data_IF_682633892666
#
_entry.id   IF_682633892666
#
_cell.length_a   1.000
_cell.length_b   1.000
_cell.length_c   1.000
_cell.angle_alpha   90.00
_cell.angle_beta   90.00
_cell.angle_gamma   90.00
#
_symmetry.space_group_name_H-M   'P 1'
#
loop_
_entity.id
_entity.type
_entity.pdbx_description
1 polymer ?
#
# COMPACT_ATOMS: atom_id res chain seq x y z
N UNK A 1 -1.90 -17.26 -21.08
CA UNK A 1 -3.27 -16.82 -20.53
C UNK A 1 -4.40 -18.07 -20.24
N UNK A 2 -3.96 -18.96 -20.59
CA UNK A 2 -4.64 -20.09 -20.28
C UNK A 2 -4.24 -20.92 -18.64
N UNK A 3 -2.74 -20.78 -18.50
CA UNK A 3 -2.36 -21.09 -17.56
C UNK A 3 -2.87 -20.06 -16.15
N UNK A 4 -2.68 -18.84 -16.75
CA UNK A 4 -3.30 -18.07 -15.79
C UNK A 4 -4.88 -18.26 -15.20
N UNK A 5 -5.95 -18.81 -16.13
CA UNK A 5 -7.14 -19.38 -15.76
C UNK A 5 -7.15 -20.58 -15.28
N UNK A 6 -6.07 -21.27 -15.24
CA UNK A 6 -5.94 -22.66 -14.26
C UNK A 6 -5.45 -22.53 -13.02
N UNK A 7 -4.72 -21.19 -12.64
CA UNK A 7 -4.53 -21.12 -11.94
C UNK A 7 -6.08 -20.22 -11.02
N UNK A 8 -6.22 -19.47 -11.35
CA UNK A 8 -7.62 -18.57 -10.52
C UNK A 8 -7.95 -19.98 -10.21
N UNK A 9 -8.62 -21.15 -11.41
CA UNK A 9 -9.80 -21.70 -11.29
C UNK A 9 -9.09 -22.22 -9.91
N UNK A 10 -7.74 -22.96 -9.80
CA UNK A 10 -7.64 -23.51 -9.24
C UNK A 10 -7.52 -22.95 -7.25
N UNK A 11 -7.19 -21.73 -8.04
CA UNK A 11 -7.28 -20.73 -6.05
C UNK A 11 -9.11 -20.35 -5.44
N UNK A 12 -9.96 -20.40 -6.84
CA UNK A 12 -11.06 -20.53 -6.22
C UNK A 12 -11.15 -21.68 -5.75
N UNK A 13 -11.36 -22.90 -5.98
CA UNK A 13 -11.22 -24.24 -5.60
C UNK A 13 -10.96 -24.04 -4.09
N UNK A 14 -10.07 -24.01 -4.17
CA UNK A 14 -9.09 -23.51 -2.44
C UNK A 14 -9.75 -23.34 -1.30
N UNK A 15 -10.72 -21.71 -2.14
CA UNK A 15 -11.48 -20.86 -1.29
C UNK A 15 -13.06 -21.83 -0.86
N UNK A 16 -13.70 -22.07 -2.25
CA UNK A 16 -14.72 -22.96 -1.58
C UNK A 16 -14.20 -24.03 -0.81
N UNK A 17 -13.43 -24.65 -0.72
CA UNK A 17 -13.13 -26.00 -0.59
C UNK A 17 -13.03 -25.66 1.44
N UNK A 18 -12.36 -24.14 1.82
CA UNK A 18 -12.01 -24.31 2.93
C UNK A 18 -12.75 -22.82 3.83
N UNK A 19 -13.56 -22.10 2.53
CA UNK A 19 -14.31 -21.28 3.29
C UNK A 19 -13.62 -20.35 3.96
N UNK A 20 -12.34 -20.18 3.39
CA UNK A 20 -11.32 -18.67 3.40
C UNK A 20 -12.23 -17.53 2.51
N UNK A 21 -11.60 -16.25 2.96
CA UNK A 21 -12.04 -15.32 1.91
C UNK A 21 -10.92 -14.12 1.71
N UNK A 22 -10.83 -13.56 0.64
CA UNK A 22 -10.09 -12.88 -0.05
C UNK A 22 -10.22 -11.11 0.70
N UNK A 23 -9.86 -10.87 2.07
CA UNK A 23 -10.61 -9.42 2.38
C UNK A 23 -9.83 -8.51 1.77
N UNK A 24 -8.09 -8.74 0.87
CA UNK A 24 -7.37 -7.66 0.72
C UNK A 24 -6.68 -8.38 -0.76
N UNK A 25 -6.11 -7.36 -1.77
CA UNK A 25 -4.98 -7.83 -2.66
C UNK A 25 -4.38 -6.35 -2.94
N UNK A 26 -3.54 -6.61 -3.54
CA UNK A 26 -2.23 -5.92 -3.99
C UNK A 26 -1.76 -5.94 -5.58
N UNK A 27 -1.02 -5.83 -5.73
CA UNK A 27 0.10 -5.68 -6.64
C UNK A 27 1.56 -5.49 -6.53
N UNK A 28 2.56 -6.32 -7.23
CA UNK A 28 3.49 -6.04 -7.09
C UNK A 28 4.28 -4.84 -7.83
N UNK A 29 4.46 -3.88 -7.59
CA UNK A 29 5.59 -2.77 -8.27
C UNK A 29 7.00 -2.62 -8.09
N UNK A 30 7.58 -3.83 -7.44
CA UNK A 30 8.90 -3.49 -6.60
C UNK A 30 9.59 -4.91 -6.61
N UNK A 31 9.41 -5.90 -7.03
CA UNK A 31 10.54 -6.86 -6.97
C UNK A 31 11.27 -7.25 -8.55
N UNK A 32 10.08 -6.93 -9.44
CA UNK A 32 10.92 -6.93 -10.89
C UNK A 32 11.47 -5.85 -11.49
N UNK A 33 12.80 -5.93 -11.60
CA UNK A 33 14.02 -4.94 -11.83
C UNK A 33 13.70 -3.75 -12.73
N UNK A 34 12.19 -4.05 -13.66
CA UNK A 34 11.85 -2.64 -14.64
C UNK A 34 10.89 -1.67 -13.74
N UNK A 35 10.82 -1.92 -12.29
CA UNK A 35 10.04 -0.73 -11.43
C UNK A 35 11.24 -0.25 -10.79
N UNK A 36 12.73 -0.45 -10.78
CA UNK A 36 13.87 0.07 -9.81
C UNK A 36 13.99 1.38 -9.54
N UNK A 37 13.18 2.44 -10.30
CA UNK A 37 12.99 3.45 -10.21
C UNK A 37 11.32 4.13 -10.00
N UNK A 38 10.61 3.15 -9.35
CA UNK A 38 9.59 3.20 -8.80
C UNK A 38 8.08 2.75 -10.60
N UNK A 39 7.01 2.46 -10.03
CA UNK A 39 5.88 2.18 -10.62
C UNK A 39 5.36 3.03 -11.30
N UNK A 40 4.82 4.57 -10.66
CA UNK A 40 3.87 4.76 -10.82
C UNK A 40 4.74 6.59 -10.66
N UNK A 41 5.29 6.45 -10.08
CA UNK A 41 6.56 7.77 -10.06
C UNK A 41 7.79 8.07 -10.70
N UNK A 42 7.74 6.45 -11.13
CA UNK A 42 8.91 6.34 -12.17
C UNK A 42 9.36 7.46 -13.52
N UNK A 43 10.66 7.83 -13.94
CA UNK A 43 11.03 8.94 -14.84
C UNK A 43 10.19 8.51 -16.07
N UNK A 44 10.31 7.25 -16.46
CA UNK A 44 10.24 6.15 -17.67
C UNK A 44 8.73 6.12 -17.60
N UNK A 45 7.89 7.25 -18.80
CA UNK A 45 6.39 7.12 -19.20
C UNK A 45 5.83 6.20 -19.65
N UNK A 46 6.58 4.69 -20.31
CA UNK A 46 6.54 3.83 -20.42
C UNK A 46 6.27 2.73 -19.16
N UNK A 47 6.84 2.88 -18.08
CA UNK A 47 7.01 1.92 -16.94
C UNK A 47 5.94 2.13 -16.19
N UNK A 48 4.99 3.84 -15.93
CA UNK A 48 4.10 4.60 -15.55
C UNK A 48 2.84 3.70 -16.13
N UNK A 49 2.97 3.58 -17.33
CA UNK A 49 1.80 3.09 -18.11
C UNK A 49 1.76 1.21 -18.18
N UNK A 50 3.14 0.60 -17.84
CA UNK A 50 2.80 -0.47 -17.52
C UNK A 50 2.48 -1.22 -16.14
N UNK A 51 2.92 0.13 -15.18
CA UNK A 51 2.13 -0.39 -13.72
C UNK A 51 0.68 0.12 -13.87
N UNK A 52 0.18 1.10 -14.42
CA UNK A 52 -1.04 1.46 -14.10
C UNK A 52 -2.07 0.24 -15.10
N UNK A 53 -1.31 -0.68 -15.83
CA UNK A 53 -2.52 -1.66 -16.58
C UNK A 53 -2.16 -2.83 -15.60
N UNK A 54 -0.76 -3.20 -15.30
CA UNK A 54 -0.75 -4.12 -14.19
C UNK A 54 -1.49 -4.02 -13.52
N UNK A 55 -2.11 -3.12 -12.39
CA UNK A 55 -2.93 -2.67 -11.39
C UNK A 55 -4.12 -3.07 -12.13
N UNK A 56 -4.50 -2.27 -12.79
CA UNK A 56 -6.10 -2.75 -12.98
C UNK A 56 -6.52 -3.78 -13.73
N UNK A 57 -5.23 -4.70 -14.50
CA UNK A 57 -5.91 -6.16 -13.94
C UNK A 57 -6.06 -6.77 -12.78
N UNK A 58 -4.91 -6.59 -11.66
CA UNK A 58 -4.93 -7.20 -10.79
C UNK A 58 -6.52 -6.44 -9.67
N UNK A 59 -6.83 -5.47 -10.23
CA UNK A 59 -8.18 -4.80 -9.69
C UNK A 59 -9.61 -5.72 -10.05
N UNK A 60 -9.37 -6.00 -11.49
CA UNK A 60 -10.48 -7.15 -11.95
C UNK A 60 -10.52 -7.88 -11.47
N UNK A 61 -9.36 -8.67 -10.98
CA UNK A 61 -8.71 -10.39 -10.18
C UNK A 61 -9.68 -9.88 -8.89
N UNK A 62 -9.03 -8.41 -8.05
CA UNK A 62 -9.90 -8.65 -6.53
C UNK A 62 -10.85 -8.74 -6.57
N UNK A 63 -11.45 -7.61 -7.63
CA UNK A 63 -13.08 -7.54 -7.67
C UNK A 63 -13.92 -9.14 -7.84
N UNK A 64 -13.02 -9.53 -8.38
CA UNK A 64 -13.49 -11.66 -9.40
C UNK A 64 -13.54 -12.35 -8.03
N UNK A 65 -12.59 -11.90 -7.23
CA UNK A 65 -12.43 -12.87 -5.82
C UNK A 65 -13.00 -12.37 -4.44
N UNK A 66 -13.83 -11.20 -5.05
CA UNK A 66 -14.75 -10.58 -3.88
C UNK A 66 -14.04 -9.47 -2.63
N UNK A 67 -12.36 -9.32 -3.26
CA UNK A 67 -11.37 -8.17 -2.26
C UNK A 67 -12.33 -6.95 -2.13
N UNK A 68 -12.60 -6.81 -0.53
CA UNK A 68 -12.53 -5.22 -0.41
C UNK A 68 -11.81 -4.23 -0.34
N UNK A 69 -10.63 -4.32 0.02
CA UNK A 69 -9.31 -3.03 0.18
C UNK A 69 -8.39 -3.76 -0.70
N UNK A 70 -7.80 -2.70 -1.41
CA UNK A 70 -6.63 -2.66 -2.43
C UNK A 70 -5.27 -2.21 -1.79
N UNK A 71 -4.74 -2.98 -1.28
CA UNK A 71 -3.45 -1.98 -0.74
C UNK A 71 -2.24 -1.61 -1.83
N UNK A 72 -2.04 -0.53 -1.73
CA UNK A 72 -0.44 -0.18 -2.60
C UNK A 72 0.55 0.36 -1.25
N UNK A 73 1.44 -0.49 -1.27
CA UNK A 73 3.34 -0.49 -0.89
C UNK A 73 3.73 0.16 -2.15
N UNK A 74 4.09 1.30 -1.86
CA UNK A 74 4.65 2.14 -2.60
C UNK A 74 6.59 1.64 -2.44
N UNK A 75 6.89 1.16 -1.89
CA UNK A 75 8.18 0.34 -1.69
C UNK A 75 9.35 0.86 -2.57
N UNK A 76 9.11 1.03 -3.94
CA UNK A 76 9.70 1.72 -4.90
C UNK A 76 9.69 3.33 -5.36
N UNK A 77 8.11 3.62 -4.68
CA UNK A 77 8.27 4.98 -5.25
C UNK A 77 9.12 6.18 -4.17
N UNK A 78 10.05 6.15 -4.54
CA UNK A 78 11.38 7.23 -4.11
C UNK A 78 12.02 7.20 -4.88
N UNK A 79 13.57 8.10 -4.19
CA UNK A 79 14.98 8.50 -4.87
C UNK A 79 15.96 7.72 -3.75
N UNK A 80 17.34 7.44 -4.10
CA UNK A 80 18.42 7.43 -3.20
C UNK A 80 18.91 8.71 -3.02
N UNK A 81 18.69 9.74 -4.04
CA UNK A 81 19.49 11.26 -3.84
C UNK A 81 18.04 11.95 -4.38
N UNK A 82 18.22 13.45 -3.70
CA UNK A 82 17.30 14.14 -4.46
C UNK A 82 17.53 14.61 -5.53
N UNK A 83 18.69 14.59 -6.43
CA UNK A 83 19.08 15.01 -7.75
C UNK A 83 18.48 13.96 -8.73
N UNK A 84 18.23 12.80 -8.58
CA UNK A 84 17.96 11.51 -9.52
C UNK A 84 15.68 11.77 -9.44
N UNK A 85 15.78 12.30 -8.61
CA UNK A 85 14.02 12.33 -8.85
C UNK A 85 13.08 13.99 -8.57
N UNK A 86 12.96 14.62 -9.20
CA UNK A 86 12.06 16.20 -9.21
C UNK A 86 10.25 15.32 -7.98
N UNK A 87 10.81 15.44 -6.47
CA UNK A 87 9.51 14.93 -5.59
C UNK A 87 8.02 15.46 -5.94
N UNK A 88 8.18 16.83 -6.23
CA UNK A 88 6.92 17.34 -6.51
C UNK A 88 6.87 16.83 -7.85
N UNK A 89 6.93 16.46 -8.94
CA UNK A 89 6.81 16.08 -9.98
C UNK A 89 6.50 14.10 -9.75
N UNK A 90 7.17 13.67 -8.90
CA UNK A 90 6.81 12.08 -8.39
C UNK A 90 5.44 12.44 -8.15
N UNK A 91 5.01 13.37 -6.98
CA UNK A 91 3.91 13.43 -6.13
C UNK A 91 3.09 13.60 -6.67
N UNK A 92 3.03 14.80 -8.01
CA UNK A 92 1.60 14.74 -9.26
C UNK A 92 1.74 13.16 -9.74
N UNK A 93 2.81 12.93 -10.49
CA UNK A 93 2.50 11.42 -11.33
C UNK A 93 2.10 10.53 -9.99
N UNK A 94 2.19 10.54 -9.35
CA UNK A 94 1.39 9.31 -8.29
C UNK A 94 0.15 9.71 -7.57
N UNK A 95 -0.28 10.90 -7.43
CA UNK A 95 -2.05 11.27 -7.34
C UNK A 95 -2.59 11.02 -8.80
N UNK A 96 -2.02 11.21 -10.01
CA UNK A 96 -2.63 11.00 -10.96
C UNK A 96 -2.97 9.48 -11.56
N UNK A 97 -1.82 8.93 -10.77
CA UNK A 97 -1.81 7.38 -11.11
C UNK A 97 -3.14 6.20 -10.05
N UNK A 98 -3.04 7.29 -9.17
CA UNK A 98 -3.74 6.62 -8.01
C UNK A 98 -5.63 7.27 -8.10
N UNK A 99 -5.68 8.38 -8.74
CA UNK A 99 -7.29 9.16 -9.34
C UNK A 99 -7.58 8.07 -10.49
N UNK A 100 -6.63 8.08 -11.68
CA UNK A 100 -6.86 7.13 -12.79
C UNK A 100 -7.62 6.29 -12.42
N UNK A 101 -6.87 4.95 -11.41
CA UNK A 101 -7.31 3.72 -10.76
C UNK A 101 -8.32 3.49 -9.76
N UNK A 102 -8.65 4.61 -9.08
CA UNK A 102 -9.87 5.31 -8.35
C UNK A 102 -11.15 5.28 -9.05
N UNK A 103 -11.27 6.11 -10.39
CA UNK A 103 -12.39 6.36 -11.30
C UNK A 103 -12.47 4.91 -12.26
N UNK A 104 -11.34 4.08 -12.16
CA UNK A 104 -11.31 2.81 -13.29
C UNK A 104 -12.01 1.82 -12.54
N UNK A 105 -12.01 2.03 -10.79
CA UNK A 105 -12.84 1.61 -10.01
C UNK A 105 -14.32 1.61 -9.91
N UNK A 106 -14.46 3.16 -9.69
CA UNK A 106 -16.43 3.45 -10.00
C UNK A 106 -16.52 3.21 -10.99
N UNK A 107 -15.88 3.41 -12.21
CA UNK A 107 -16.11 3.16 -13.37
C UNK A 107 -17.21 1.79 -13.37
N UNK A 108 -16.32 0.68 -13.09
CA UNK A 108 -15.99 -0.31 -12.89
C UNK A 108 -17.49 -1.18 -12.36
N UNK A 109 -17.57 -0.20 -11.14
CA UNK A 109 -19.06 -0.50 -10.56
C UNK A 109 -18.08 -1.86 -9.06
N UNK A 110 -16.92 -1.43 -9.15
CA UNK A 110 -16.25 -2.30 -7.92
C UNK A 110 -16.32 -1.78 -6.51
N UNK A 111 -16.97 -2.69 -5.76
CA UNK A 111 -16.66 -2.41 -4.28
C UNK A 111 -15.01 -2.14 -3.52
N UNK A 112 -14.42 -1.61 -4.22
CA UNK A 112 -13.30 -1.85 -3.58
C UNK A 112 -12.38 -0.30 -2.99
N UNK A 113 -11.58 -0.11 -1.98
CA UNK A 113 -11.38 1.28 -1.33
C UNK A 113 -9.69 0.93 -1.38
N UNK A 114 -9.62 1.66 -1.77
CA UNK A 114 -7.45 1.74 -1.66
C UNK A 114 -6.91 2.18 -0.15
N UNK A 115 -5.79 1.45 -0.61
CA UNK A 115 -5.39 1.30 1.67
C UNK A 115 -3.54 1.68 0.82
N UNK A 116 -3.30 2.82 1.25
CA UNK A 116 -1.82 3.56 0.94
C UNK A 116 -1.36 2.33 2.57
N UNK A 117 0.10 2.24 2.20
CA UNK A 117 0.88 1.67 3.44
C UNK A 117 2.33 2.59 3.30
N UNK A 118 2.47 3.66 4.57
CA UNK A 118 3.48 4.11 4.58
C UNK A 118 4.96 3.59 4.73
N UNK A 119 5.91 3.55 4.01
CA UNK A 119 7.00 3.10 4.90
C UNK A 119 8.36 4.32 4.45
N UNK A 120 8.85 4.48 5.43
CA UNK A 120 10.20 5.93 5.31
C UNK A 120 11.49 5.21 4.35
N UNK A 121 12.10 4.08 4.41
CA UNK A 121 13.18 3.62 3.64
C UNK A 121 12.83 2.34 3.25
N UNK A 122 14.04 1.51 2.69
CA UNK A 122 14.14 0.01 2.10
C UNK A 122 12.68 -0.32 1.36
N UNK A 123 13.06 -0.27 0.07
CA UNK A 123 14.30 -0.62 -0.24
C UNK A 123 14.94 0.53 -1.15
N UNK A 124 14.13 1.42 -1.22
CA UNK A 124 14.75 2.76 -1.24
C UNK A 124 15.29 4.24 -0.30
N UNK A 125 16.35 4.60 -0.58
CA UNK A 125 16.93 5.59 0.36
C UNK A 125 15.93 6.58 1.00
N UNK A 126 14.95 7.03 0.20
CA UNK A 126 13.38 7.60 1.16
C UNK A 126 12.59 7.51 -0.19
N UNK A 127 11.38 7.02 0.81
CA UNK A 127 10.19 6.57 0.34
C UNK A 127 9.37 8.20 0.27
N UNK A 128 8.25 8.37 -0.71
CA UNK A 128 7.39 9.79 -0.73
C UNK A 128 6.35 9.41 0.06
N UNK A 129 6.09 8.42 0.55
CA UNK A 129 4.69 8.46 1.63
C UNK A 129 5.46 8.15 3.08
N UNK A 130 6.21 8.14 3.72
CA UNK A 130 7.34 7.75 4.63
C UNK A 130 6.49 7.17 6.14
N UNK A 131 5.36 8.29 6.48
CA UNK A 131 4.93 7.96 7.60
C UNK A 131 2.80 8.41 7.43
N UNK A 132 2.32 7.37 8.19
CA UNK A 132 0.78 7.55 8.79
C UNK A 132 0.43 9.11 8.10
N UNK A 133 1.64 10.34 8.70
CA UNK A 133 0.97 11.82 8.46
C UNK A 133 1.24 11.92 7.09
N UNK A 134 2.42 11.67 6.21
CA UNK A 134 2.32 12.45 4.86
C UNK A 134 1.47 11.76 4.40
N UNK A 135 1.01 10.52 4.42
CA UNK A 135 0.24 9.67 3.69
C UNK A 135 -1.32 10.38 3.83
N UNK A 136 -1.68 10.93 4.69
CA UNK A 136 -3.15 11.66 5.03
C UNK A 136 -2.81 12.98 4.34
N UNK A 137 -1.66 13.69 4.60
CA UNK A 137 -1.63 15.14 3.81
C UNK A 137 -2.04 14.72 2.13
N UNK A 138 -1.12 13.14 1.53
CA UNK A 138 -1.55 13.17 -0.10
C UNK A 138 -2.62 12.53 0.12
N UNK A 139 -3.34 11.91 0.92
CA UNK A 139 -4.89 12.01 0.81
C UNK A 139 -5.48 12.64 0.42
N UNK A 140 -5.50 13.57 0.90
CA UNK A 140 -6.35 14.95 1.17
C UNK A 140 -6.55 15.32 -0.16
N UNK A 141 -5.52 15.43 -0.90
CA UNK A 141 -5.04 16.02 -2.55
C UNK A 141 -5.54 15.29 -3.75
N UNK A 142 -6.16 13.97 -3.41
CA UNK A 142 -6.49 12.84 -4.46
C UNK A 142 -8.77 13.36 -4.47
N UNK A 143 -8.37 13.73 -5.83
CA UNK A 143 -9.76 13.66 -6.48
C UNK A 143 -11.05 12.91 -5.55
N UNK A 144 -10.64 11.56 -5.17
CA UNK A 144 -11.32 10.30 -4.63
C UNK A 144 -11.13 9.87 -3.14
N UNK A 145 -10.62 10.82 -2.73
CA UNK A 145 -9.85 10.56 -1.16
C UNK A 145 -11.04 10.09 -0.43
N UNK A 146 -12.24 10.26 -0.37
CA UNK A 146 -13.44 8.96 0.11
C UNK A 146 -12.79 7.69 0.29
N UNK A 147 -12.62 7.31 -1.07
CA UNK A 147 -12.35 5.60 -1.51
C UNK A 147 -11.08 5.46 -1.29
N UNK A 148 -9.72 6.62 -0.40
CA UNK A 148 -8.62 5.97 0.02
C UNK A 148 -8.06 6.44 1.35
N UNK A 149 -7.55 5.30 1.72
CA UNK A 149 -7.16 5.26 3.76
C UNK A 149 -5.73 4.43 3.31
N UNK A 150 -5.68 3.92 4.87
CA UNK A 150 -4.32 3.77 5.23
C UNK A 150 -4.36 1.89 5.61
N UNK A 151 -3.39 1.26 5.46
CA UNK A 151 -2.86 0.12 5.38
C UNK A 151 -1.65 0.63 6.55
N UNK A 152 -1.86 1.33 7.40
CA UNK A 152 -0.28 1.25 8.28
C UNK A 152 0.53 -0.25 8.44
N UNK A 153 1.64 -0.61 8.33
CA UNK A 153 2.33 -1.65 9.39
C UNK A 153 3.28 -1.03 9.79
N UNK A 154 2.79 -1.32 11.58
CA UNK A 154 3.55 -1.22 12.77
C UNK A 154 4.96 -0.81 12.71
N UNK A 155 6.01 -1.93 12.01
CA UNK A 155 7.17 -1.78 11.78
C UNK A 155 7.89 -0.67 11.49
N UNK A 156 6.71 -0.22 10.07
CA UNK A 156 7.30 1.02 9.12
C UNK A 156 7.46 2.20 9.87
N UNK A 157 6.25 2.50 11.00
CA UNK A 157 6.25 3.83 11.74
C UNK A 157 7.23 3.89 12.67
N UNK A 158 7.44 2.22 13.43
CA UNK A 158 8.73 2.28 14.12
C UNK A 158 10.19 2.76 13.38
N UNK A 159 10.15 2.32 12.29
CA UNK A 159 11.12 2.46 11.46
C UNK A 159 11.89 3.96 10.98
N UNK A 160 10.91 4.45 10.98
CA UNK A 160 10.30 6.47 10.90
C UNK A 160 10.68 7.33 12.10
N UNK A 161 11.07 6.04 13.20
CA UNK A 161 11.01 6.83 14.66
C UNK A 161 9.96 7.23 15.20
N UNK A 162 9.26 7.19 14.53
CA UNK A 162 7.31 7.50 15.67
C UNK A 162 6.75 6.80 16.25
N UNK A 163 5.78 7.03 17.03
CA UNK A 163 5.41 6.15 17.72
C UNK A 163 3.50 5.84 17.10
N UNK A 164 4.17 4.47 16.67
CA UNK A 164 2.78 3.65 15.84
C UNK A 164 1.45 4.16 16.26
N UNK A 165 0.97 3.72 17.56
CA UNK A 165 -0.17 4.28 18.79
C UNK A 165 -0.38 5.52 18.23
N UNK A 166 0.12 6.39 18.19
CA UNK A 166 -0.07 7.52 17.89
C UNK A 166 -0.68 7.62 16.37
N UNK A 167 0.14 7.16 15.56
CA UNK A 167 -0.66 7.03 14.09
C UNK A 167 -1.42 6.33 13.58
N UNK A 168 -1.50 5.42 14.40
CA UNK A 168 -3.07 4.50 14.54
C UNK A 168 -4.18 5.28 14.52
N UNK A 169 -3.52 5.97 15.68
CA UNK A 169 -4.75 6.98 16.24
C UNK A 169 -5.33 8.22 15.70
N UNK A 170 -4.17 8.56 14.92
CA UNK A 170 -4.38 9.32 14.33
C UNK A 170 -5.27 9.07 12.80
N UNK A 171 -5.04 8.31 12.14
CA UNK A 171 -5.49 7.71 11.14
C UNK A 171 -7.02 6.78 11.16
N UNK A 172 -7.27 6.67 13.04
CA UNK A 172 -9.09 6.37 13.51
C UNK A 172 -9.49 7.64 13.29
N UNK A 173 -8.78 8.98 14.19
CA UNK A 173 -9.24 9.73 13.95
C UNK A 173 -9.66 10.81 12.54
N UNK A 174 -9.32 10.74 11.57
CA UNK A 174 -9.59 11.25 10.46
C UNK A 174 -10.50 9.97 9.51
N UNK A 175 -10.69 8.96 10.24
CA UNK A 175 -11.62 7.82 9.69
C UNK A 175 -11.08 7.16 8.02
N UNK A 176 -9.91 7.01 8.29
CA UNK A 176 -8.80 6.72 7.15
C UNK A 176 -8.40 5.21 7.48
N UNK A 177 -8.01 4.74 8.21
CA UNK A 177 -7.83 3.19 8.36
C UNK A 177 -8.67 2.20 8.33
N UNK A 178 -8.45 1.75 7.32
CA UNK A 178 -8.79 0.40 6.12
C UNK A 178 -8.76 -0.40 6.27
N UNK A 179 -7.40 -0.60 6.98
CA UNK A 179 -6.70 -2.19 7.05
C UNK A 179 -5.42 -1.88 8.36
N UNK A 180 -4.57 -2.80 8.28
CA UNK A 180 -3.34 -2.44 9.27
C UNK A 180 -2.33 -4.05 9.34
N UNK A 181 -1.08 -3.83 8.86
CA UNK A 181 -0.35 -4.93 9.12
C UNK A 181 0.34 -4.68 10.71
N UNK A 182 0.00 -5.84 11.57
CA UNK A 182 0.65 -6.09 12.92
C UNK A 182 1.84 -7.24 12.87
N UNK A 183 3.09 -6.38 12.90
CA UNK A 183 4.26 -6.65 13.02
C UNK A 183 4.86 -6.34 14.25
N UNK A 184 5.86 -6.05 14.41
CA UNK A 184 6.89 -6.19 15.36
C UNK A 184 8.21 -5.72 14.75
N UNK A 185 8.95 -4.50 15.55
CA UNK A 185 10.02 -3.82 15.12
C UNK A 185 11.14 -3.13 16.25
N UNK A 186 12.45 -3.69 16.32
CA UNK A 186 13.21 -3.14 17.31
C UNK A 186 14.47 -2.07 16.35
N UNK A 187 13.93 -0.41 17.05
CA UNK A 187 14.80 0.67 16.43
C UNK A 187 14.23 0.58 14.97
N UNK A 188 14.96 1.44 14.43
CA UNK A 188 15.02 2.21 12.80
C UNK A 188 15.54 1.17 12.06
N UNK A 189 16.23 0.59 12.41
CA UNK A 189 16.88 -0.23 10.95
C UNK A 189 16.86 -1.70 10.88
N UNK A 190 16.66 -1.98 9.32
CA UNK A 190 16.10 -2.75 8.66
C UNK A 190 14.27 -3.33 9.28
N UNK A 191 14.13 -3.67 8.33
CA UNK A 191 12.58 -3.86 8.54
C UNK A 191 12.72 -5.33 8.57
N UNK A 192 12.15 -5.75 9.99
CA UNK A 192 12.98 -7.18 10.47
C UNK A 192 11.71 -7.64 10.65
N UNK A 193 10.08 -7.09 10.53
CA UNK A 193 9.11 -8.57 10.34
C UNK A 193 9.26 -9.38 11.32
N UNK A 194 9.05 -8.82 12.69
CA UNK A 194 8.91 -9.74 14.39
C UNK A 194 7.40 -9.72 14.34
N UNK A 195 7.37 -10.75 14.91
CA UNK A 195 6.19 -11.36 15.58
C UNK A 195 5.32 -9.99 16.37
N UNK A 196 4.09 -9.92 16.22
CA UNK A 196 3.64 -8.57 17.12
C UNK A 196 3.70 -8.48 18.68
N UNK A 197 3.82 -7.65 19.03
CA UNK A 197 4.40 -7.19 20.43
C UNK A 197 5.78 -7.75 20.96
N UNK A 198 6.77 -8.73 19.86
CA UNK A 198 8.46 -8.78 20.25
C UNK A 198 9.14 -7.46 19.98
N UNK A 199 8.56 -6.39 19.62
CA UNK A 199 9.81 -5.14 19.54
C UNK A 199 9.43 -4.90 20.38
N UNK A 200 7.96 -4.14 20.70
CA UNK A 200 7.79 -3.36 21.89
C UNK A 200 6.07 -3.75 22.33
N UNK A 201 6.01 -4.40 23.51
CA UNK A 201 5.06 -4.86 24.08
C UNK A 201 4.08 -4.10 24.49
N UNK A 202 4.75 -3.08 25.62
CA UNK A 202 3.99 -1.42 25.80
C UNK A 202 2.86 -1.16 24.86
N UNK A 203 3.57 -1.39 23.67
CA UNK A 203 2.84 -0.20 22.65
C UNK A 203 2.06 -1.29 22.26
N UNK A 204 2.56 -2.43 21.71
CA UNK A 204 1.41 -3.65 21.20
C UNK A 204 0.80 -3.41 21.72
N UNK A 205 0.00 -3.51 23.34
CA UNK A 205 -0.99 -3.83 24.22
C UNK A 205 -1.40 -2.44 23.99
N UNK A 206 -1.13 -1.45 24.66
CA UNK A 206 -1.59 0.22 24.05
C UNK A 206 -2.25 0.31 22.30
N UNK A 207 -1.55 -0.60 21.39
CA UNK A 207 -2.30 -0.72 20.35
C UNK A 207 -3.79 -1.49 20.35
N UNK A 208 -3.78 -2.31 20.90
CA UNK A 208 -5.30 -3.29 20.85
C UNK A 208 -5.72 -2.53 21.53
N UNK A 209 -5.63 -1.73 22.82
CA UNK A 209 -6.13 -0.74 23.67
C UNK A 209 -7.26 -0.11 22.84
N UNK A 210 -6.74 1.07 21.85
CA UNK A 210 -7.02 1.82 20.96
C UNK A 210 -7.61 1.23 19.95
N UNK A 211 -7.67 -0.08 19.10
CA UNK A 211 -8.53 -0.80 18.61
C UNK A 211 -9.70 -1.61 18.47
#
# INVERSE_FOLDING_TARGET
DAARAGHIDAFRKALDETGLVVPMATTNLFTHPVFKDGGFTSNDRAIRRYALRKVMRNLDLAAELGAHTYVFWGGREGAETDSAKDVRVALDRYREGLDLLAQYVVDRGYGIRFALEPKPNEPRGDILLPTIGHALAFISSLDHSEMVGLNPEVGHEQMAGMNFVHGIAQALWHGKLFHIDLNGQRGIKYDQDLVFGHGDLHNAFALVDLL
#
